data_IF_092289785584
#
_entry.id   IF_092289785584
#
_cell.length_a   1.000
_cell.length_b   1.000
_cell.length_c   1.000
_cell.angle_alpha   90.00
_cell.angle_beta   90.00
_cell.angle_gamma   90.00
#
_symmetry.space_group_name_H-M   'P 1'
#
loop_
_entity.id
_entity.type
_entity.pdbx_description
1 polymer ?
#
# COMPACT_ATOMS: atom_id res chain seq x y z
N UNK A 1 58.98 -9.58 -42.95
CA UNK A 1 57.82 -10.85 -43.26
C UNK A 1 56.67 -10.51 -43.16
N UNK A 2 55.73 -10.88 -44.15
CA UNK A 2 54.41 -11.01 -43.87
C UNK A 2 53.29 -10.21 -42.73
N UNK A 3 53.26 -8.60 -42.94
CA UNK A 3 51.62 -9.11 -43.42
C UNK A 3 50.51 -9.61 -43.13
N UNK A 4 49.19 -8.78 -42.35
CA UNK A 4 48.30 -8.80 -43.20
C UNK A 4 47.41 -7.58 -43.19
N UNK A 5 47.37 -7.16 -44.36
CA UNK A 5 46.11 -6.16 -44.55
C UNK A 5 45.00 -6.66 -44.49
N UNK A 6 43.97 -5.71 -44.00
CA UNK A 6 42.96 -5.72 -45.35
C UNK A 6 41.88 -4.56 -44.68
N UNK A 7 42.09 -3.27 -45.80
CA UNK A 7 41.34 -2.44 -45.01
C UNK A 7 40.14 -2.58 -46.54
N UNK A 8 39.13 -2.28 -46.46
CA UNK A 8 37.99 -1.98 -47.82
C UNK A 8 36.45 -2.92 -47.46
N UNK A 9 35.34 -2.93 -47.06
CA UNK A 9 35.14 -1.68 -48.00
C UNK A 9 33.31 -1.41 -47.76
N UNK A 10 33.12 -0.33 -47.70
CA UNK A 10 31.73 0.60 -47.38
C UNK A 10 31.01 -0.40 -48.61
N UNK A 11 29.12 -0.70 -47.64
CA UNK A 11 28.34 -0.84 -48.25
C UNK A 11 27.24 0.43 -48.25
N UNK A 12 26.68 0.83 -48.65
CA UNK A 12 25.93 1.83 -48.51
C UNK A 12 24.55 1.34 -47.75
N UNK A 13 24.03 2.06 -46.83
CA UNK A 13 22.49 2.66 -46.54
C UNK A 13 21.36 1.86 -47.16
N UNK A 14 20.53 1.15 -45.83
CA UNK A 14 19.24 1.66 -45.95
C UNK A 14 18.75 1.60 -45.42
N UNK A 15 18.42 3.16 -45.37
CA UNK A 15 17.37 3.76 -44.05
C UNK A 15 15.40 2.82 -44.25
N UNK A 16 15.68 2.59 -43.30
CA UNK A 16 14.35 2.17 -42.54
C UNK A 16 13.86 2.80 -41.07
N UNK A 17 13.24 3.96 -41.06
CA UNK A 17 12.84 4.48 -40.12
C UNK A 17 11.74 3.23 -39.33
N UNK A 18 12.00 2.99 -38.48
CA UNK A 18 10.93 2.54 -37.19
C UNK A 18 10.90 2.83 -35.92
N UNK A 19 10.69 4.09 -35.91
CA UNK A 19 11.10 4.58 -34.33
C UNK A 19 9.97 4.17 -33.28
N UNK A 20 10.01 2.69 -33.09
CA UNK A 20 9.61 2.41 -31.78
C UNK A 20 10.50 3.11 -30.27
N UNK A 21 9.82 4.32 -30.04
CA UNK A 21 9.88 5.00 -29.11
C UNK A 21 9.00 3.89 -27.86
N UNK A 22 9.84 3.80 -26.86
CA UNK A 22 9.11 2.81 -26.05
C UNK A 22 8.03 3.85 -25.26
N UNK A 23 6.99 3.77 -25.19
CA UNK A 23 6.20 4.60 -24.08
C UNK A 23 6.59 4.03 -22.57
N UNK A 24 6.92 4.94 -22.21
CA UNK A 24 7.04 4.92 -20.82
C UNK A 24 5.61 5.88 -20.79
N UNK A 25 4.66 4.88 -20.23
CA UNK A 25 3.43 4.88 -19.40
C UNK A 25 3.58 4.91 -18.11
N UNK A 26 4.05 6.49 -18.03
CA UNK A 26 3.97 6.83 -16.61
C UNK A 26 2.47 6.38 -16.00
N UNK A 27 2.97 5.39 -15.16
CA UNK A 27 2.33 5.08 -14.13
C UNK A 27 1.46 6.18 -13.40
N UNK A 28 -0.11 6.67 -14.19
CA UNK A 28 -1.14 7.30 -13.67
C UNK A 28 -1.31 7.07 -12.03
N UNK A 29 -0.49 6.93 -10.93
CA UNK A 29 -0.89 7.12 -10.24
C UNK A 29 -2.54 7.52 -9.48
N UNK A 30 -3.46 7.01 -9.12
CA UNK A 30 -4.82 7.82 -9.02
C UNK A 30 -4.18 9.06 -7.65
N UNK A 31 -4.55 10.57 -8.74
CA UNK A 31 -4.56 11.39 -7.96
C UNK A 31 -5.27 11.13 -6.36
N UNK A 32 -4.87 11.02 -5.27
CA UNK A 32 -5.72 11.10 -3.83
C UNK A 32 -6.33 12.39 -4.18
N UNK A 33 -7.53 12.02 -4.43
CA UNK A 33 -8.98 12.77 -4.13
C UNK A 33 -8.89 13.32 -3.02
N UNK A 34 -8.53 14.31 -2.08
CA UNK A 34 -8.72 15.03 -1.17
C UNK A 34 -10.31 15.12 -0.74
N UNK A 35 -10.66 13.96 -0.38
CA UNK A 35 -11.99 13.65 0.52
C UNK A 35 -10.82 13.91 2.02
N UNK A 36 -11.80 14.82 2.76
CA UNK A 36 -10.98 14.89 4.33
C UNK A 36 -10.33 13.65 4.84
N UNK A 37 -8.91 14.35 4.71
CA UNK A 37 -8.42 13.50 5.72
C UNK A 37 -9.24 13.30 7.40
N UNK A 38 -9.88 12.33 7.34
CA UNK A 38 -10.51 12.01 9.13
C UNK A 38 -9.04 12.24 9.76
N UNK A 39 -9.08 12.96 10.46
CA UNK A 39 -7.58 12.79 11.20
C UNK A 39 -8.05 12.29 11.97
N UNK A 40 -7.04 10.85 12.36
CA UNK A 40 -6.85 9.62 12.81
C UNK A 40 -6.58 10.02 14.33
N UNK A 41 -7.91 10.38 15.05
CA UNK A 41 -6.83 10.45 16.49
C UNK A 41 -8.05 9.14 17.33
N UNK A 42 -7.28 9.06 18.42
CA UNK A 42 -7.96 8.04 18.93
C UNK A 42 -8.52 8.93 20.10
N UNK A 43 -9.72 8.47 20.32
CA UNK A 43 -10.58 9.39 21.44
C UNK A 43 -9.55 10.20 22.77
N UNK A 44 -10.09 11.40 23.22
CA UNK A 44 -8.63 12.10 24.13
C UNK A 44 -8.63 11.37 25.19
N UNK A 45 -10.00 10.58 25.57
CA UNK A 45 -9.91 9.70 27.07
C UNK A 45 -9.14 8.76 26.82
N UNK A 46 -9.31 7.81 25.66
CA UNK A 46 -8.45 6.89 26.08
C UNK A 46 -7.32 6.60 25.32
N UNK A 47 -6.54 8.28 25.04
CA UNK A 47 -5.32 8.29 24.29
C UNK A 47 -4.22 8.45 25.74
N UNK A 48 -4.74 8.81 26.85
CA UNK A 48 -3.53 8.75 27.97
C UNK A 48 -3.73 7.51 28.60
N UNK A 49 -4.80 6.72 28.48
CA UNK A 49 -4.64 5.01 29.09
C UNK A 49 -3.63 4.17 28.00
N UNK A 50 -3.35 4.70 26.35
CA UNK A 50 -2.85 3.91 25.70
C UNK A 50 -1.49 4.79 25.55
N UNK A 51 -0.97 5.93 26.36
CA UNK A 51 0.33 6.42 26.73
C UNK A 51 0.59 5.54 27.85
N UNK A 52 0.00 5.52 29.66
CA UNK A 52 0.78 4.93 30.47
C UNK A 52 0.79 3.45 29.91
N UNK A 53 0.30 2.78 28.72
CA UNK A 53 0.87 1.14 28.72
C UNK A 53 1.60 1.22 27.58
N UNK A 54 2.58 2.77 27.34
CA UNK A 54 3.38 2.61 26.74
C UNK A 54 3.21 2.18 25.17
N UNK A 55 1.62 2.32 24.30
CA UNK A 55 1.73 2.04 23.11
C UNK A 55 1.34 3.32 21.99
N UNK A 56 1.73 4.59 22.25
CA UNK A 56 1.35 5.57 21.99
C UNK A 56 2.35 6.54 22.62
N UNK A 57 3.31 7.15 21.91
CA UNK A 57 4.29 8.58 22.39
C UNK A 57 3.79 9.79 22.78
N UNK A 58 4.48 10.56 23.18
CA UNK A 58 3.92 12.01 23.50
C UNK A 58 3.36 12.65 22.43
N UNK A 59 3.34 12.62 21.05
CA UNK A 59 3.13 13.05 19.53
C UNK A 59 1.91 12.22 19.16
N UNK A 60 1.69 11.61 19.89
CA UNK A 60 0.09 10.09 19.37
C UNK A 60 0.76 9.05 18.64
N UNK A 61 1.83 8.77 18.28
CA UNK A 61 2.20 8.02 17.39
C UNK A 61 2.20 6.77 17.96
N UNK A 62 1.66 5.67 17.67
CA UNK A 62 1.83 4.13 18.10
C UNK A 62 3.74 3.71 18.14
N UNK A 63 3.90 3.55 19.18
CA UNK A 63 5.27 2.45 19.46
C UNK A 63 4.90 1.18 19.09
N UNK A 64 6.35 0.64 18.78
CA UNK A 64 6.34 -0.65 18.52
C UNK A 64 7.59 -0.87 17.79
N UNK A 65 8.25 -2.50 18.56
CA UNK A 65 9.48 -3.12 18.14
C UNK A 65 9.30 -4.02 16.71
N UNK A 66 7.79 -4.86 16.79
CA UNK A 66 7.96 -5.65 15.71
C UNK A 66 6.64 -5.06 14.51
N UNK A 67 6.46 -5.37 13.60
CA UNK A 67 5.08 -5.53 12.62
C UNK A 67 4.07 -5.86 13.24
N UNK A 68 4.16 -6.73 14.23
CA UNK A 68 2.87 -7.60 15.23
C UNK A 68 2.88 -6.88 15.95
N UNK A 69 3.70 -6.23 16.69
CA UNK A 69 3.23 -5.04 17.86
C UNK A 69 2.71 -3.39 17.39
N UNK A 70 3.16 -3.03 16.08
CA UNK A 70 2.88 -2.28 15.30
C UNK A 70 1.23 -2.36 14.95
N UNK A 71 0.89 -3.91 14.63
CA UNK A 71 -0.37 -4.00 13.65
C UNK A 71 -1.78 -4.20 15.12
N UNK A 72 -1.21 -4.58 16.07
CA UNK A 72 -2.13 -5.04 17.49
C UNK A 72 -1.95 -3.71 18.11
N UNK A 73 -1.25 -2.94 18.34
CA UNK A 73 -1.23 -1.99 19.21
C UNK A 73 -1.98 -0.70 18.09
N UNK A 74 -1.70 -0.83 16.94
CA UNK A 74 -2.64 0.31 16.78
C UNK A 74 -4.26 0.06 16.24
N UNK A 75 -4.13 -1.36 16.35
CA UNK A 75 -5.84 -1.86 16.09
C UNK A 75 -6.43 -1.65 17.22
N UNK A 76 -5.82 -1.60 18.75
CA UNK A 76 -6.03 -1.14 19.85
C UNK A 76 -6.63 0.53 19.83
N UNK A 77 -5.58 1.08 19.97
CA UNK A 77 -5.57 2.66 19.88
C UNK A 77 -6.73 3.19 19.34
N UNK A 78 -6.69 3.07 17.40
CA UNK A 78 -7.39 3.43 16.61
C UNK A 78 -8.87 2.76 16.28
N UNK A 79 -9.13 1.61 17.08
CA UNK A 79 -10.40 0.58 17.08
C UNK A 79 -11.44 0.88 16.06
N UNK A 80 -12.05 2.21 16.65
CA UNK A 80 -13.26 2.85 15.85
C UNK A 80 -13.12 3.19 14.25
N UNK A 81 -11.36 3.34 13.96
CA UNK A 81 -11.26 4.31 13.03
C UNK A 81 -11.44 3.77 11.66
N UNK A 82 -12.06 4.14 10.38
CA UNK A 82 -11.88 3.11 9.33
C UNK A 82 -10.57 3.17 9.11
N UNK A 83 -9.91 2.14 8.73
CA UNK A 83 -8.51 1.62 8.05
C UNK A 83 -8.23 1.58 6.72
N UNK A 84 -9.39 0.99 5.83
CA UNK A 84 -9.35 0.54 4.51
C UNK A 84 -10.55 0.70 4.08
N UNK A 85 -11.03 0.27 3.18
CA UNK A 85 -12.49 -0.09 2.51
C UNK A 85 -12.13 0.09 1.23
N UNK A 86 -13.26 -0.97 1.20
CA UNK A 86 -13.42 -1.75 -0.84
C UNK A 86 -14.76 -1.32 -1.40
N UNK A 87 -14.67 -0.83 -2.69
CA UNK A 87 -14.94 -0.48 -3.72
C UNK A 87 -16.05 -1.08 -4.52
N UNK A 88 -16.86 -1.73 -4.14
CA UNK A 88 -17.57 -2.75 -5.09
C UNK A 88 -18.54 -2.56 -5.98
N UNK A 89 -18.26 -2.86 -7.60
CA UNK A 89 -19.31 -2.37 -8.61
C UNK A 89 -19.95 -4.11 -8.99
N UNK A 90 -20.93 -3.95 -8.76
CA UNK A 90 -22.25 -4.71 -8.70
C UNK A 90 -21.92 -5.34 -10.17
N UNK A 91 -22.16 -6.43 -10.60
CA UNK A 91 -22.06 -6.67 -12.42
C UNK A 91 -23.15 -6.07 -13.00
N UNK A 92 -22.77 -5.31 -13.94
CA UNK A 92 -24.07 -4.67 -14.88
C UNK A 92 -24.20 -3.24 -14.39
N UNK A 93 -23.79 -2.70 -12.79
CA UNK A 93 -24.20 -1.56 -12.74
C UNK A 93 -23.05 -0.74 -12.89
N UNK A 94 -23.48 0.43 -13.24
CA UNK A 94 -22.17 1.73 -13.03
C UNK A 94 -22.00 2.54 -12.03
N UNK A 95 -22.77 2.03 -10.93
CA UNK A 95 -22.71 2.90 -9.20
C UNK A 95 -21.99 1.53 -8.36
N UNK A 96 -21.02 2.06 -8.06
CA UNK A 96 -20.57 1.40 -7.01
C UNK A 96 -20.98 1.32 -5.66
N UNK A 97 -20.02 0.93 -4.69
CA UNK A 97 -20.47 1.46 -2.98
C UNK A 97 -19.46 1.00 -2.26
N UNK A 98 -18.57 1.87 -1.64
CA UNK A 98 -17.34 1.99 -1.20
C UNK A 98 -17.93 1.48 0.54
N UNK A 99 -17.14 0.49 0.90
CA UNK A 99 -17.39 0.05 2.59
C UNK A 99 -16.29 -0.02 2.87
N UNK A 100 -16.32 0.85 4.18
CA UNK A 100 -14.95 0.81 5.19
C UNK A 100 -15.29 -0.36 6.47
N UNK A 101 -13.92 -0.60 5.96
CA UNK A 101 -13.61 -1.35 7.62
C UNK A 101 -13.03 -0.88 8.91
N UNK A 102 -12.98 -0.89 9.89
CA UNK A 102 -12.71 -0.37 11.08
C UNK A 102 -11.20 -1.08 11.71
N UNK A 103 -10.61 -0.61 11.89
CA UNK A 103 -8.94 -0.95 12.48
C UNK A 103 -9.50 -2.37 13.40
N UNK A 104 -10.84 -2.12 14.39
CA UNK A 104 -11.42 -3.26 15.24
C UNK A 104 -11.58 -3.94 14.45
N UNK A 105 -12.52 -3.71 13.25
CA UNK A 105 -12.80 -5.60 12.16
C UNK A 105 -11.86 -5.87 11.82
N UNK A 106 -10.78 -5.18 11.29
CA UNK A 106 -9.65 -6.14 10.92
C UNK A 106 -8.88 -6.51 11.67
N UNK A 107 -8.84 -6.52 13.22
CA UNK A 107 -8.08 -6.79 14.12
C UNK A 107 -8.76 -8.65 14.35
N UNK A 108 -9.82 -8.47 14.55
CA UNK A 108 -10.84 -9.44 14.85
C UNK A 108 -10.63 -9.97 12.66
N UNK A 109 -10.44 -9.74 12.13
CA UNK A 109 -10.79 -11.08 10.95
C UNK A 109 -8.86 -11.36 11.18
N UNK A 110 -8.01 -10.24 11.19
CA UNK A 110 -6.52 -11.10 11.42
C UNK A 110 -6.69 -12.31 12.85
N UNK A 111 -6.93 -11.96 13.48
CA UNK A 111 -7.46 -13.20 14.95
C UNK A 111 -7.90 -14.34 14.80
N UNK A 112 -8.97 -14.29 13.75
CA UNK A 112 -9.78 -15.40 13.36
C UNK A 112 -9.06 -16.10 12.20
N UNK A 113 -8.10 -15.46 11.81
CA UNK A 113 -7.11 -16.37 10.57
C UNK A 113 -5.76 -16.64 11.56
N UNK A 114 -5.61 -16.37 11.78
CA UNK A 114 -4.24 -16.63 12.71
C UNK A 114 -4.93 -17.93 13.71
N UNK A 115 -6.04 -17.81 14.41
CA UNK A 115 -6.41 -19.27 14.91
C UNK A 115 -6.60 -20.13 13.91
N UNK A 116 -7.37 -20.24 12.64
CA UNK A 116 -7.66 -21.34 11.88
C UNK A 116 -5.86 -21.28 11.23
N UNK A 117 -5.27 -21.06 10.85
CA UNK A 117 -3.77 -21.06 10.68
C UNK A 117 -2.52 -21.66 11.85
N UNK A 118 -2.98 -21.58 12.96
CA UNK A 118 -2.43 -22.09 14.03
C UNK A 118 -3.01 -23.79 14.29
N UNK A 119 -4.21 -23.89 13.69
CA UNK A 119 -5.14 -25.34 13.94
C UNK A 119 -4.26 -26.21 13.01
N UNK A 120 -4.37 -25.46 11.56
CA UNK A 120 -4.12 -26.61 10.33
C UNK A 120 -2.69 -26.81 10.40
N UNK A 121 -1.82 -26.23 11.48
CA UNK A 121 -0.33 -26.21 11.41
C UNK A 121 0.88 -25.64 10.14
#
# INVERSE_FOLDING_TARGET
MTSTQLRGAAIRLIRRSSSQSRPTTRSLLPVFNSGSIRSFTAAPEQLEEFQQKGYVDDIGLTMFDTLHELQHRSCAVYDANPIFGTHTVPEGSTEGKFEWMTYGEFNDKVAHARGVLKDIG
#
